data_IF_049494796191
#
_entry.id   IF_049494796191
#
_cell.length_a   1.000
_cell.length_b   1.000
_cell.length_c   1.000
_cell.angle_alpha   90.00
_cell.angle_beta   90.00
_cell.angle_gamma   90.00
#
_symmetry.space_group_name_H-M   'P 1'
#
loop_
_entity.id
_entity.type
_entity.pdbx_description
1 polymer ?
#
# COMPACT_ATOMS: atom_id res chain seq x y z
N UNK A 1 20.74 26.43 -25.25
CA UNK A 1 19.61 26.88 -23.67
C UNK A 1 20.58 25.54 -22.77
N UNK A 2 20.84 26.24 -21.67
CA UNK A 2 21.21 25.11 -20.40
C UNK A 2 19.75 24.43 -20.99
N UNK A 3 19.83 23.47 -20.14
CA UNK A 3 18.47 22.16 -19.70
C UNK A 3 19.31 21.46 -17.81
N UNK A 4 18.42 21.47 -17.08
CA UNK A 4 18.69 20.88 -16.15
C UNK A 4 17.34 19.31 -15.90
N UNK A 5 17.54 18.04 -15.70
CA UNK A 5 16.50 17.01 -15.85
C UNK A 5 16.84 15.93 -14.34
N UNK A 6 15.74 16.25 -12.97
CA UNK A 6 16.38 14.85 -12.43
C UNK A 6 15.43 13.78 -12.59
N UNK A 7 15.85 12.79 -11.87
CA UNK A 7 15.33 11.27 -12.31
C UNK A 7 15.32 10.26 -11.37
N UNK A 8 14.39 9.81 -10.18
CA UNK A 8 14.46 9.73 -9.12
C UNK A 8 13.15 7.81 -9.68
N UNK A 9 13.99 6.76 -8.79
CA UNK A 9 13.08 5.65 -9.60
C UNK A 9 12.80 5.39 -7.86
N UNK A 10 11.59 5.15 -7.96
CA UNK A 10 10.87 4.79 -6.11
C UNK A 10 11.02 3.46 -6.24
N UNK A 11 11.30 2.84 -4.77
CA UNK A 11 10.82 1.40 -4.58
C UNK A 11 11.11 1.18 -3.15
N UNK A 12 9.69 1.42 -2.74
CA UNK A 12 8.90 1.57 -1.42
C UNK A 12 9.65 0.29 -0.10
N UNK A 13 10.40 -0.71 -0.94
CA UNK A 13 11.21 -1.77 -0.01
C UNK A 13 12.90 -1.06 0.11
N UNK A 14 13.24 -0.16 -0.86
CA UNK A 14 14.51 -0.33 -0.52
C UNK A 14 15.34 0.17 0.87
N UNK A 15 13.94 0.71 1.69
CA UNK A 15 14.83 1.06 3.24
C UNK A 15 15.11 0.04 4.22
N UNK A 16 13.69 -1.35 3.80
CA UNK A 16 13.44 -2.40 4.86
C UNK A 16 14.63 -3.50 4.01
N UNK A 17 14.31 -3.48 2.72
CA UNK A 17 15.48 -4.77 2.21
C UNK A 17 16.94 -4.23 2.58
N UNK A 18 17.76 -3.26 2.78
CA UNK A 18 18.89 -2.60 2.85
C UNK A 18 18.79 -2.57 3.69
N UNK A 19 17.84 -2.59 5.24
CA UNK A 19 18.42 -2.06 6.35
C UNK A 19 18.59 -0.43 6.68
N UNK A 20 18.58 0.37 6.34
CA UNK A 20 19.29 1.42 6.00
C UNK A 20 19.21 2.01 7.36
N UNK A 21 19.78 3.24 8.12
CA UNK A 21 19.81 4.06 8.82
C UNK A 21 18.27 4.27 9.13
N UNK A 22 18.02 5.13 7.87
CA UNK A 22 16.34 5.91 8.15
C UNK A 22 15.33 4.90 8.24
N UNK A 23 15.85 3.38 8.30
CA UNK A 23 14.36 2.36 8.14
C UNK A 23 13.12 2.98 9.34
N UNK A 24 13.49 3.61 9.80
CA UNK A 24 12.21 3.85 11.05
C UNK A 24 10.96 4.84 10.21
N UNK A 25 11.74 5.60 9.16
CA UNK A 25 10.70 6.62 8.04
C UNK A 25 9.42 6.08 8.10
N UNK A 26 9.72 4.62 7.89
CA UNK A 26 8.05 3.70 7.42
C UNK A 26 7.27 4.01 8.43
N UNK A 27 7.63 3.88 9.75
CA UNK A 27 6.79 4.04 11.15
C UNK A 27 6.23 5.73 11.16
N UNK A 28 6.96 6.45 11.76
CA UNK A 28 6.58 8.01 11.07
C UNK A 28 5.80 8.36 10.18
N UNK A 29 5.50 7.45 9.03
CA UNK A 29 4.57 8.02 7.91
C UNK A 29 3.76 7.40 7.74
N UNK A 30 3.66 5.82 8.58
CA UNK A 30 2.45 5.08 8.77
C UNK A 30 1.46 5.80 10.12
N UNK A 31 2.44 6.67 11.18
CA UNK A 31 2.00 7.03 12.24
C UNK A 31 0.93 8.39 11.80
N UNK A 32 1.67 9.39 10.97
CA UNK A 32 0.63 10.22 10.35
C UNK A 32 -0.08 10.16 9.31
N UNK A 33 -0.12 8.87 8.66
CA UNK A 33 -1.63 8.45 7.97
C UNK A 33 -2.59 7.86 8.74
N UNK A 34 -2.40 7.33 9.92
CA UNK A 34 -3.42 7.24 11.22
C UNK A 34 -3.67 8.50 11.77
N UNK A 35 -3.09 9.59 12.12
CA UNK A 35 -3.82 10.93 12.55
C UNK A 35 -4.68 11.35 11.69
N UNK A 36 -4.20 11.34 10.42
CA UNK A 36 -5.31 12.01 9.13
C UNK A 36 -6.39 11.46 8.99
N UNK A 37 -6.28 9.86 8.98
CA UNK A 37 -7.96 8.84 9.05
C UNK A 37 -8.54 9.28 9.98
N UNK A 38 -7.99 9.15 11.77
CA UNK A 38 -8.94 9.64 12.78
C UNK A 38 -8.72 11.06 12.69
N UNK A 39 -8.61 11.88 12.02
CA UNK A 39 -9.16 13.30 12.17
C UNK A 39 -10.08 13.34 10.71
N UNK A 40 -10.30 12.70 9.86
CA UNK A 40 -10.93 12.36 8.69
C UNK A 40 -10.24 13.55 7.48
N UNK A 41 -9.22 13.57 7.31
CA UNK A 41 -8.25 14.53 6.32
C UNK A 41 -8.18 13.34 4.98
N UNK A 42 -7.86 11.76 5.58
CA UNK A 42 -7.82 10.68 5.04
C UNK A 42 -9.21 9.91 5.30
N UNK A 43 -9.74 8.96 4.11
CA UNK A 43 -10.74 8.45 4.06
C UNK A 43 -10.04 7.05 3.69
N UNK A 44 -10.74 5.95 3.79
CA UNK A 44 -10.39 4.48 3.85
C UNK A 44 -10.32 4.21 2.30
N UNK A 45 -9.62 3.93 1.63
CA UNK A 45 -9.60 3.60 -0.11
C UNK A 45 -9.63 1.79 -0.29
N UNK A 46 -10.89 1.01 0.93
CA UNK A 46 -11.64 -0.19 0.68
C UNK A 46 -12.56 0.30 0.08
N UNK A 47 -12.82 -0.87 -1.29
CA UNK A 47 -13.98 -0.72 -2.07
C UNK A 47 -14.06 -2.30 -1.93
N UNK A 48 -13.44 -3.28 -1.74
CA UNK A 48 -14.33 -4.77 -1.59
C UNK A 48 -13.49 -5.12 -1.06
N UNK A 49 -14.19 -6.54 0.09
CA UNK A 49 -14.07 -6.90 0.96
C UNK A 49 -14.47 -8.74 0.32
N UNK A 50 -13.49 -9.24 0.28
CA UNK A 50 -13.36 -11.10 -0.08
C UNK A 50 -13.91 -11.74 1.14
N UNK A 51 -13.84 -11.44 2.31
CA UNK A 51 -14.34 -12.43 3.09
C UNK A 51 -12.78 -12.74 4.03
N UNK A 52 -13.03 -13.80 4.43
CA UNK A 52 -11.76 -14.57 5.31
C UNK A 52 -10.28 -14.58 4.11
N UNK A 53 -9.65 -15.01 4.87
CA UNK A 53 -8.37 -15.47 3.62
C UNK A 53 -8.57 -16.85 3.66
N UNK A 54 -8.61 -17.58 2.83
CA UNK A 54 -8.26 -19.03 1.91
C UNK A 54 -7.81 -18.78 0.63
N UNK A 55 -7.28 -20.25 0.44
CA UNK A 55 -6.89 -20.36 -1.15
C UNK A 55 -8.04 -19.29 -2.26
N UNK A 56 -8.95 -19.85 -2.37
CA UNK A 56 -10.09 -19.11 -3.08
C UNK A 56 -9.99 -17.83 -2.92
N UNK A 57 -10.39 -17.24 -1.75
CA UNK A 57 -10.31 -15.67 -1.86
C UNK A 57 -9.03 -15.38 -2.37
N UNK A 58 -7.90 -15.41 -1.55
CA UNK A 58 -6.65 -14.80 -2.35
C UNK A 58 -6.44 -14.93 -3.57
N UNK A 59 -6.91 -16.25 -4.06
CA UNK A 59 -6.75 -16.32 -5.94
C UNK A 59 -7.95 -15.60 -6.68
N UNK A 60 -9.13 -15.35 -6.30
CA UNK A 60 -9.98 -14.08 -6.85
C UNK A 60 -9.25 -12.75 -6.22
N UNK A 61 -8.59 -12.14 -5.54
CA UNK A 61 -7.69 -11.33 -4.92
C UNK A 61 -6.71 -11.03 -6.05
N UNK A 62 -6.06 -12.11 -6.30
CA UNK A 62 -4.75 -11.78 -7.35
C UNK A 62 -5.41 -11.86 -8.94
N UNK A 63 -6.30 -12.55 -9.38
CA UNK A 63 -7.12 -11.98 -10.75
C UNK A 63 -7.54 -10.99 -10.78
N UNK A 64 -8.21 -10.26 -9.94
CA UNK A 64 -9.04 -9.19 -9.74
C UNK A 64 -7.44 -8.13 -9.73
N UNK A 65 -6.24 -8.41 -8.87
CA UNK A 65 -5.26 -7.44 -9.29
C UNK A 65 -4.44 -7.06 -10.20
N UNK A 66 -3.94 -8.71 -10.87
CA UNK A 66 -3.81 -8.81 -12.19
C UNK A 66 -4.31 -8.41 -13.42
N UNK A 67 -5.23 -8.22 -13.39
CA UNK A 67 -6.21 -7.50 -14.33
C UNK A 67 -6.17 -6.30 -14.83
N UNK A 68 -5.58 -5.51 -13.66
CA UNK A 68 -5.63 -3.72 -13.33
C UNK A 68 -6.73 -3.46 -13.90
N UNK A 69 -7.80 -3.77 -13.54
CA UNK A 69 -9.27 -3.28 -13.03
C UNK A 69 -9.39 -2.68 -11.79
N UNK A 70 -8.94 -3.29 -10.76
CA UNK A 70 -9.26 -3.12 -9.68
C UNK A 70 -9.43 -1.15 -9.26
N UNK A 71 -10.24 -0.97 -8.65
CA UNK A 71 -10.64 0.34 -8.43
C UNK A 71 -10.18 0.26 -6.50
N UNK A 72 -9.59 1.34 -6.64
CA UNK A 72 -9.29 1.51 -4.91
C UNK A 72 -8.68 -0.06 -3.83
N UNK A 73 -9.21 -0.46 -3.21
CA UNK A 73 -8.30 -1.62 -2.20
C UNK A 73 -9.06 -2.45 -2.37
N UNK A 74 -8.55 -4.42 -2.58
CA UNK A 74 -9.33 -5.28 -1.79
C UNK A 74 -8.70 -5.79 -0.90
N UNK A 75 -9.81 -6.00 0.20
CA UNK A 75 -9.21 -6.91 1.39
C UNK A 75 -9.58 -7.79 1.48
N UNK A 76 -8.95 -8.71 2.91
CA UNK A 76 -9.28 -9.73 3.35
C UNK A 76 -9.38 -9.85 4.85
N UNK A 77 -10.52 -10.89 5.58
CA UNK A 77 -10.45 -10.59 7.32
C UNK A 77 -9.97 -11.61 8.01
N UNK A 78 -8.48 -11.48 7.89
CA UNK A 78 -7.59 -13.04 8.55
C UNK A 78 -7.78 -14.26 8.09
N UNK A 79 -7.39 -15.15 8.96
CA UNK A 79 -7.70 -16.35 9.29
C UNK A 79 -9.00 -16.78 10.13
N UNK A 80 -9.41 -18.09 10.01
CA UNK A 80 -10.17 -18.94 10.80
C UNK A 80 -9.47 -19.36 11.86
#
# INVERSE_FOLDING_TARGET
>A
KPKALSFSWEFMFTRSMFQTEDIEKQHELLNRVSELIDNGTLISTVTNNLGKISVETLKTAHSQQESGRAIGKNVLDGFN
#
